data_IF_191978894562
#
_entry.id   IF_191978894562
#
_cell.length_a   1.000
_cell.length_b   1.000
_cell.length_c   1.000
_cell.angle_alpha   90.00
_cell.angle_beta   90.00
_cell.angle_gamma   90.00
#
_symmetry.space_group_name_H-M   'P 1'
#
loop_
_entity.id
_entity.type
_entity.pdbx_description
1 polymer ?
#
# COMPACT_ATOMS: atom_id res chain seq x y z
N UNK A 1 36.30 53.99 -23.23
CA UNK A 1 36.30 54.17 -24.34
C UNK A 1 34.99 53.52 -25.41
N UNK A 2 33.83 53.69 -25.89
CA UNK A 2 33.17 54.52 -26.43
C UNK A 2 33.48 53.79 -28.26
N UNK A 3 32.29 53.05 -28.81
CA UNK A 3 31.29 53.96 -29.87
C UNK A 3 30.28 52.72 -30.18
N UNK A 4 28.84 53.36 -29.84
CA UNK A 4 27.92 53.50 -30.90
C UNK A 4 27.95 53.36 -31.91
N UNK A 5 27.01 52.94 -32.73
CA UNK A 5 26.42 53.39 -34.03
C UNK A 5 25.88 52.30 -34.70
N UNK A 6 24.44 51.72 -34.54
CA UNK A 6 23.05 52.95 -35.27
C UNK A 6 22.79 52.14 -37.39
N UNK A 7 21.77 52.03 -37.43
CA UNK A 7 20.63 51.70 -37.86
C UNK A 7 20.82 52.20 -39.56
N UNK A 8 20.78 51.70 -40.39
CA UNK A 8 19.68 52.27 -41.60
C UNK A 8 19.75 51.50 -42.80
N UNK A 9 18.56 50.88 -43.54
CA UNK A 9 17.64 50.74 -44.86
C UNK A 9 18.66 50.82 -45.86
N UNK A 10 18.05 49.93 -46.87
CA UNK A 10 17.89 50.60 -48.16
C UNK A 10 16.56 49.19 -49.05
N UNK A 11 15.59 49.57 -49.45
CA UNK A 11 15.09 49.06 -49.78
C UNK A 11 15.09 48.42 -51.76
N UNK A 12 14.90 48.22 -52.56
CA UNK A 12 14.29 48.21 -53.48
C UNK A 12 15.17 47.10 -54.72
N UNK A 13 14.63 46.06 -55.15
CA UNK A 13 14.25 46.06 -56.55
C UNK A 13 13.59 44.88 -57.37
N UNK A 14 12.43 45.18 -58.02
CA UNK A 14 11.63 44.32 -58.06
C UNK A 14 12.32 43.94 -59.87
N UNK A 15 12.58 42.24 -59.92
CA UNK A 15 12.81 41.69 -61.22
C UNK A 15 11.94 40.20 -61.50
N UNK A 16 11.02 40.64 -62.41
CA UNK A 16 9.64 39.43 -63.11
C UNK A 16 10.96 38.95 -63.95
N UNK A 17 10.98 37.58 -64.09
CA UNK A 17 11.88 36.73 -65.00
C UNK A 17 10.81 35.92 -64.80
N UNK A 18 9.29 34.98 -66.42
CA UNK A 18 8.86 33.90 -66.46
C UNK A 18 10.00 33.01 -67.08
N UNK A 19 9.45 32.03 -66.61
CA UNK A 19 10.11 30.67 -67.66
C UNK A 19 8.80 29.28 -67.45
N UNK A 20 8.74 29.03 -68.30
CA UNK A 20 7.92 28.18 -69.23
C UNK A 20 8.17 27.15 -68.21
N UNK A 21 6.85 26.24 -67.71
CA UNK A 21 7.33 24.83 -67.19
C UNK A 21 6.74 23.73 -68.04
N UNK A 22 7.27 23.11 -68.48
CA UNK A 22 7.04 21.42 -69.03
C UNK A 22 6.45 20.74 -68.12
N UNK A 23 5.52 20.54 -68.10
CA UNK A 23 4.55 19.29 -67.31
C UNK A 23 5.07 18.01 -67.50
N UNK A 24 6.39 17.37 -66.33
CA UNK A 24 6.29 16.01 -66.39
C UNK A 24 5.46 14.96 -65.39
N UNK A 25 4.47 14.57 -65.71
CA UNK A 25 3.53 13.76 -64.77
C UNK A 25 4.63 13.07 -64.07
N UNK A 26 4.66 12.84 -62.68
CA UNK A 26 5.38 11.93 -61.91
C UNK A 26 3.73 11.30 -60.48
N UNK A 27 3.34 10.31 -61.12
CA UNK A 27 2.36 10.07 -59.86
C UNK A 27 3.21 9.85 -58.46
N UNK A 28 2.36 10.19 -57.52
CA UNK A 28 3.20 10.43 -56.53
C UNK A 28 2.25 8.91 -55.50
N UNK A 29 2.86 8.44 -54.97
CA UNK A 29 1.87 7.48 -54.19
C UNK A 29 1.43 8.10 -52.98
N UNK A 30 -0.31 8.10 -52.89
CA UNK A 30 -0.93 8.75 -51.81
C UNK A 30 -0.27 7.83 -50.35
N UNK A 31 0.23 8.21 -49.82
CA UNK A 31 0.46 7.53 -48.22
C UNK A 31 -0.92 8.08 -47.66
N UNK A 32 -1.85 7.07 -47.47
CA UNK A 32 -2.96 6.91 -46.35
C UNK A 32 -2.08 7.14 -45.32
N UNK A 33 -2.14 8.43 -44.33
CA UNK A 33 -1.89 8.32 -42.95
C UNK A 33 -3.22 7.55 -42.77
N UNK A 34 -2.57 6.33 -42.07
CA UNK A 34 -3.74 5.83 -41.15
C UNK A 34 -4.07 6.75 -40.11
N UNK A 35 -5.28 6.79 -39.52
CA UNK A 35 -5.13 7.75 -38.37
C UNK A 35 -5.21 7.08 -36.87
N UNK A 36 -4.73 7.30 -35.69
CA UNK A 36 -3.93 6.71 -35.05
C UNK A 36 -5.40 6.23 -34.52
N UNK A 37 -4.84 4.95 -34.16
CA UNK A 37 -6.21 4.22 -33.58
C UNK A 37 -6.87 4.62 -31.92
N UNK A 38 -7.90 4.89 -32.46
CA UNK A 38 -8.59 5.48 -30.70
C UNK A 38 -8.16 4.64 -29.65
N UNK A 39 -7.64 5.64 -28.82
CA UNK A 39 -7.50 5.33 -27.49
C UNK A 39 -8.06 3.97 -26.98
N UNK A 40 -8.15 2.92 -25.97
CA UNK A 40 -9.14 2.18 -25.48
C UNK A 40 -10.26 2.91 -24.72
N UNK A 41 -11.21 2.75 -24.95
CA UNK A 41 -12.08 3.21 -24.24
C UNK A 41 -11.96 3.47 -22.48
N UNK A 42 -12.24 4.25 -21.77
CA UNK A 42 -11.93 4.28 -20.13
C UNK A 42 -12.84 3.23 -19.79
N UNK A 43 -11.94 2.10 -18.70
CA UNK A 43 -12.80 0.93 -18.58
C UNK A 43 -14.06 1.58 -17.41
N UNK A 44 -14.94 0.36 -17.31
CA UNK A 44 -16.49 0.92 -17.04
C UNK A 44 -15.91 1.04 -15.04
N UNK A 45 -16.75 1.77 -14.63
CA UNK A 45 -16.36 2.53 -13.31
C UNK A 45 -16.89 0.75 -12.83
N UNK A 46 -15.80 1.06 -11.55
CA UNK A 46 -16.07 -0.75 -10.52
C UNK A 46 -17.13 -0.85 -9.68
N UNK A 47 -18.28 -1.61 -9.61
CA UNK A 47 -19.34 -1.75 -8.78
C UNK A 47 -18.91 -1.31 -7.61
N UNK A 48 -19.89 -0.89 -6.88
CA UNK A 48 -20.00 0.14 -5.37
C UNK A 48 -20.33 -0.81 -4.28
N UNK A 49 -19.55 -0.66 -3.23
CA UNK A 49 -19.39 -1.49 -2.39
C UNK A 49 -20.16 -1.89 -1.33
N UNK A 50 -21.41 -1.15 -1.26
CA UNK A 50 -22.84 -1.63 -1.10
C UNK A 50 -23.08 -2.50 -2.22
N UNK A 51 -22.84 -3.39 -3.23
CA UNK A 51 -23.05 -4.41 -4.03
C UNK A 51 -22.29 -5.80 -3.31
N UNK A 52 -21.51 -5.31 -2.51
CA UNK A 52 -20.26 -6.52 -1.97
C UNK A 52 -20.60 -7.33 -1.02
N UNK A 53 -21.60 -6.49 -0.06
CA UNK A 53 -22.38 -6.85 1.23
C UNK A 53 -22.81 -7.76 1.08
N UNK A 54 -22.29 -9.29 1.44
CA UNK A 54 -22.95 -10.65 1.72
C UNK A 54 -22.29 -11.52 0.69
N UNK A 55 -22.03 -10.92 -0.52
CA UNK A 55 -21.52 -11.72 -1.61
C UNK A 55 -20.51 -12.15 -1.57
N UNK A 56 -20.13 -13.76 -2.39
CA UNK A 56 -18.77 -14.37 -1.98
C UNK A 56 -17.83 -13.39 -3.18
N UNK A 57 -16.75 -13.47 -3.45
CA UNK A 57 -15.58 -12.90 -4.73
C UNK A 57 -16.09 -13.30 -6.05
N UNK A 58 -17.07 -14.88 -6.38
CA UNK A 58 -17.04 -15.22 -7.74
C UNK A 58 -17.82 -14.68 -7.69
N UNK A 59 -18.98 -14.34 -7.14
CA UNK A 59 -20.62 -13.70 -7.28
C UNK A 59 -20.48 -12.00 -7.65
N UNK A 60 -19.31 -11.65 -7.55
CA UNK A 60 -19.09 -9.89 -7.28
C UNK A 60 -18.00 -9.96 -8.33
N UNK A 61 -16.72 -10.02 -8.83
CA UNK A 61 -15.53 -10.13 -9.37
C UNK A 61 -15.87 -11.15 -10.70
N UNK A 62 -15.18 -10.81 -11.92
CA UNK A 62 -15.27 -12.03 -12.62
C UNK A 62 -13.88 -12.30 -12.81
N UNK A 63 -14.44 -14.03 -13.57
CA UNK A 63 -12.90 -14.53 -13.59
C UNK A 63 -11.98 -15.02 -11.78
N UNK A 64 -12.63 -15.63 -10.72
CA UNK A 64 -12.19 -15.68 -9.90
C UNK A 64 -12.84 -17.27 -9.76
N UNK A 65 -11.34 -17.98 -9.59
CA UNK A 65 -10.93 -19.05 -9.67
C UNK A 65 -10.29 -19.76 -8.22
N UNK A 66 -9.30 -19.52 -8.01
CA UNK A 66 -8.19 -19.72 -6.80
C UNK A 66 -9.52 -19.02 -5.43
N UNK A 67 -9.80 -17.90 -5.16
CA UNK A 67 -10.42 -17.44 -4.12
C UNK A 67 -11.74 -17.55 -4.34
N UNK A 68 -12.34 -18.79 -4.95
CA UNK A 68 -14.49 -18.63 -5.27
C UNK A 68 -14.32 -18.96 -3.30
N UNK A 69 -15.88 -18.39 -3.15
CA UNK A 69 -16.74 -18.19 -2.04
C UNK A 69 -15.90 -17.62 -0.74
N UNK A 70 -15.35 -16.76 -0.92
CA UNK A 70 -14.55 -15.67 0.07
C UNK A 70 -15.36 -14.53 0.31
N UNK A 71 -15.40 -13.81 1.01
CA UNK A 71 -16.38 -12.27 1.17
C UNK A 71 -15.15 -11.24 -0.15
N UNK A 72 -16.47 -11.10 -0.46
CA UNK A 72 -15.83 -10.34 -1.95
C UNK A 72 -15.10 -8.75 -1.25
N UNK A 73 -15.06 -8.20 -0.12
CA UNK A 73 -14.24 -7.90 0.37
C UNK A 73 -13.08 -8.36 0.76
N UNK A 74 -12.95 -9.38 0.72
CA UNK A 74 -11.82 -10.07 1.31
C UNK A 74 -10.94 -10.02 -0.20
N UNK A 75 -10.98 -9.75 -1.02
CA UNK A 75 -9.99 -9.83 -2.76
C UNK A 75 -9.34 -9.14 -2.46
N UNK A 76 -9.31 -7.44 -2.36
CA UNK A 76 -8.26 -6.63 -1.98
C UNK A 76 -7.29 -7.00 -1.38
N UNK A 77 -7.53 -7.13 0.02
CA UNK A 77 -6.96 -7.50 1.27
C UNK A 77 -5.90 -8.70 0.79
N UNK A 78 -6.25 -9.54 0.31
CA UNK A 78 -5.76 -10.71 -0.41
C UNK A 78 -4.56 -10.54 -1.71
N UNK A 79 -5.44 -9.87 -2.53
CA UNK A 79 -3.98 -8.79 -3.48
C UNK A 79 -3.11 -8.30 -2.67
N UNK A 80 -3.41 -7.38 -1.99
CA UNK A 80 -2.19 -7.01 -1.00
C UNK A 80 -1.40 -7.29 -0.75
N UNK A 81 -1.41 -8.88 0.04
CA UNK A 81 -1.00 -9.54 0.79
C UNK A 81 0.18 -10.43 -0.46
N UNK A 82 -0.62 -10.83 -1.44
CA UNK A 82 0.14 -10.99 -2.47
C UNK A 82 1.59 -10.03 -3.35
N UNK A 83 1.05 -9.15 -3.16
CA UNK A 83 2.07 -8.29 -4.07
C UNK A 83 3.24 -7.56 -2.92
N UNK A 84 2.86 -7.77 -1.67
CA UNK A 84 3.95 -7.60 -0.51
C UNK A 84 4.74 -8.55 -0.19
N UNK A 85 4.21 -10.25 -0.32
CA UNK A 85 4.45 -11.11 -0.16
C UNK A 85 6.03 -11.76 -1.57
N UNK A 86 5.12 -11.07 -2.54
CA UNK A 86 6.28 -11.54 -3.35
C UNK A 86 7.21 -9.80 -3.79
N UNK A 87 6.79 -9.22 -3.32
CA UNK A 87 8.19 -7.50 -3.82
C UNK A 87 7.17 -7.28 -5.35
N UNK A 88 6.39 -7.14 -5.55
CA UNK A 88 5.52 -6.87 -6.96
C UNK A 88 4.50 -5.57 -6.92
N UNK A 89 3.77 -5.12 -8.16
CA UNK A 89 2.96 -4.42 -7.94
C UNK A 89 2.15 -5.13 -8.39
N UNK A 90 0.77 -4.44 -8.82
CA UNK A 90 -0.40 -5.68 -9.28
C UNK A 90 -0.34 -5.59 -10.76
N UNK A 91 0.11 -4.85 -11.74
CA UNK A 91 0.78 -4.42 -12.87
C UNK A 91 1.48 -5.97 -12.70
N UNK A 92 2.39 -6.74 -12.49
CA UNK A 92 2.89 -8.15 -12.52
C UNK A 92 2.06 -9.29 -13.31
N UNK A 93 1.11 -9.11 -12.04
CA UNK A 93 -0.18 -10.58 -12.63
C UNK A 93 -0.91 -9.64 -13.49
N UNK A 94 -1.25 -8.47 -13.34
CA UNK A 94 -2.96 -8.31 -14.02
C UNK A 94 -2.64 -6.89 -14.82
N UNK A 95 -3.32 -6.82 -16.07
CA UNK A 95 -3.48 -5.69 -16.70
C UNK A 95 -4.15 -4.34 -15.76
N UNK A 96 -3.56 -3.54 -15.57
CA UNK A 96 -4.35 -2.50 -14.84
C UNK A 96 -5.40 -1.54 -15.32
N UNK A 97 -6.35 -1.79 -14.79
CA UNK A 97 -7.59 -1.35 -15.06
C UNK A 97 -8.47 -2.75 -16.39
N UNK A 98 -7.78 -3.40 -15.87
CA UNK A 98 -8.85 -4.76 -16.89
C UNK A 98 -8.12 -6.23 -15.75
N UNK A 99 -8.77 -6.05 -14.51
CA UNK A 99 -7.94 -7.01 -13.90
C UNK A 99 -8.17 -8.83 -14.42
N UNK A 100 -10.00 -8.73 -14.67
CA UNK A 100 -10.21 -10.16 -15.43
C UNK A 100 -9.99 -10.53 -16.43
N UNK A 101 -9.00 -9.70 -17.29
CA UNK A 101 -7.92 -10.35 -18.40
C UNK A 101 -7.18 -11.77 -17.38
N UNK A 102 -7.03 -12.13 -19.11
CA UNK A 102 -5.95 -13.80 -18.74
C UNK A 102 -4.56 -13.50 -19.71
N UNK A 103 -4.40 -12.54 -20.17
CA UNK A 103 -3.38 -12.27 -20.93
C UNK A 103 -1.76 -12.80 -20.02
N UNK A 104 -1.45 -12.42 -18.81
CA UNK A 104 -0.67 -13.05 -18.50
C UNK A 104 -0.79 -14.46 -17.62
N UNK A 105 0.83 -14.95 -17.85
CA UNK A 105 0.97 -15.90 -16.94
C UNK A 105 1.29 -16.03 -15.58
N UNK A 106 1.69 -14.80 -15.17
CA UNK A 106 1.67 -14.69 -13.71
C UNK A 106 0.95 -14.95 -12.98
N UNK A 107 -0.26 -14.46 -13.43
CA UNK A 107 -1.79 -14.81 -13.13
C UNK A 107 -2.35 -15.77 -12.86
N UNK A 108 -1.87 -16.57 -14.24
CA UNK A 108 -2.16 -18.09 -14.11
C UNK A 108 -0.99 -19.24 -12.85
N UNK A 109 -0.34 -19.07 -12.84
CA UNK A 109 0.59 -19.38 -11.56
C UNK A 109 0.49 -19.22 -10.54
N UNK A 110 0.41 -17.41 -10.13
CA UNK A 110 -0.12 -17.38 -8.83
C UNK A 110 -1.81 -18.09 -8.45
N UNK A 111 -2.18 -18.16 -9.26
CA UNK A 111 -3.87 -19.56 -8.79
C UNK A 111 -3.20 -20.46 -8.43
N UNK A 112 -2.18 -20.87 -8.85
CA UNK A 112 -2.13 -22.48 -8.88
C UNK A 112 -0.90 -22.16 -7.59
N UNK A 113 0.00 -21.64 -7.50
CA UNK A 113 0.28 -21.38 -5.89
C UNK A 113 -0.93 -21.05 -4.56
N UNK A 114 -1.22 -19.98 -4.79
CA UNK A 114 -2.65 -20.16 -3.81
C UNK A 114 -3.30 -21.46 -3.62
N UNK A 115 -3.77 -21.90 -4.48
CA UNK A 115 -4.21 -23.27 -4.41
C UNK A 115 -3.63 -24.40 -3.84
N UNK A 116 -2.24 -24.54 -3.99
CA UNK A 116 -1.33 -24.81 -3.13
C UNK A 116 -1.44 -24.94 -2.15
N UNK A 117 -0.84 -23.63 -1.48
CA UNK A 117 -0.79 -22.95 -0.39
C UNK A 117 -1.64 -23.34 0.21
N UNK A 118 -3.55 -23.13 -0.05
CA UNK A 118 -4.46 -23.07 0.67
C UNK A 118 -4.72 -25.14 0.89
N UNK A 119 -4.56 -26.16 0.15
CA UNK A 119 -4.34 -27.10 -0.10
C UNK A 119 -3.12 -27.58 1.24
N UNK A 120 -2.43 -27.18 1.40
CA UNK A 120 -1.43 -27.96 2.45
C UNK A 120 -1.89 -26.99 3.50
N UNK A 121 -2.36 -25.88 3.85
CA UNK A 121 -2.48 -25.52 4.87
C UNK A 121 -4.03 -26.44 5.41
N UNK A 122 -4.87 -26.75 4.55
CA UNK A 122 -6.22 -27.48 4.77
C UNK A 122 -5.92 -29.10 5.10
N UNK A 123 -5.20 -29.45 4.46
CA UNK A 123 -4.44 -30.93 4.67
C UNK A 123 -3.42 -31.33 5.63
N UNK A 124 -2.50 -30.43 5.98
CA UNK A 124 -1.40 -31.12 6.82
C UNK A 124 -1.53 -29.81 8.56
N UNK A 125 -1.87 -28.63 7.96
CA UNK A 125 -2.08 -27.88 9.16
C UNK A 125 -3.64 -27.70 9.92
N UNK A 126 -4.22 -28.58 9.55
CA UNK A 126 -5.70 -28.54 10.15
C UNK A 126 -6.87 -27.25 9.70
N UNK A 127 -6.67 -26.85 8.51
CA UNK A 127 -6.91 -25.28 8.06
C UNK A 127 -6.39 -24.16 8.81
N UNK A 128 -5.35 -24.32 9.24
CA UNK A 128 -4.71 -22.97 10.01
C UNK A 128 -3.53 -22.66 8.94
N UNK A 129 -3.53 -21.29 8.87
CA UNK A 129 -2.74 -20.55 8.35
C UNK A 129 -1.49 -20.67 8.78
N UNK A 130 -0.86 -21.43 8.19
CA UNK A 130 0.81 -21.94 8.83
C UNK A 130 2.07 -21.64 7.68
N UNK A 131 1.33 -22.28 6.46
CA UNK A 131 2.12 -21.53 5.29
C UNK A 131 0.97 -20.62 4.67
N UNK A 132 2.45 -19.82 4.28
CA UNK A 132 1.67 -18.57 3.49
C UNK A 132 2.52 -18.46 2.21
N UNK A 133 2.38 -17.38 1.26
CA UNK A 133 3.05 -16.87 0.21
C UNK A 133 4.52 -16.41 0.88
N UNK A 134 4.47 -15.78 1.99
CA UNK A 134 5.94 -15.02 2.34
C UNK A 134 6.75 -16.02 2.74
N UNK A 135 6.27 -17.22 3.35
CA UNK A 135 7.19 -18.39 3.42
C UNK A 135 7.90 -18.90 2.45
N UNK A 136 7.83 -19.34 1.37
CA UNK A 136 9.04 -19.12 0.49
C UNK A 136 9.14 -17.77 -0.55
N UNK A 137 8.11 -16.73 -0.36
CA UNK A 137 8.61 -15.77 -1.42
C UNK A 137 9.72 -14.81 -0.49
N UNK A 138 9.43 -14.55 0.54
CA UNK A 138 9.77 -13.29 1.13
C UNK A 138 10.80 -11.76 0.45
N UNK A 139 9.19 -11.28 -0.03
CA UNK A 139 9.49 -9.82 -0.92
C UNK A 139 10.16 -10.49 -2.00
N UNK A 140 10.18 -11.57 -2.72
CA UNK A 140 10.73 -11.76 -3.88
C UNK A 140 9.69 -12.62 -5.02
N UNK A 141 9.57 -11.81 -6.16
CA UNK A 141 8.43 -12.86 -7.10
C UNK A 141 9.16 -14.09 -7.25
N UNK A 142 10.46 -14.58 -7.08
CA UNK A 142 10.22 -15.76 -7.28
C UNK A 142 11.20 -16.49 -5.89
N UNK A 143 10.80 -17.79 -5.20
CA UNK A 143 11.11 -18.17 -3.75
C UNK A 143 12.48 -18.82 -4.14
N UNK A 144 12.55 -18.59 -2.88
CA UNK A 144 14.49 -19.06 -2.71
C UNK A 144 14.40 -20.01 -2.84
N UNK A 145 15.09 -20.92 -3.71
CA UNK A 145 14.93 -22.22 -3.68
C UNK A 145 16.40 -23.07 -3.09
N UNK A 146 17.25 -22.16 -3.03
CA UNK A 146 18.96 -22.50 -2.59
C UNK A 146 19.14 -21.64 -1.17
N UNK A 147 20.08 -22.34 -0.36
CA UNK A 147 20.30 -21.80 0.98
C UNK A 147 21.26 -21.27 0.58
N UNK A 148 21.98 -20.17 1.08
CA UNK A 148 23.03 -19.09 0.20
C UNK A 148 23.85 -18.73 2.09
N UNK A 149 24.92 -19.13 1.82
CA UNK A 149 25.39 -18.68 2.77
C UNK A 149 25.73 -17.14 2.80
N UNK A 150 26.25 -16.63 3.50
CA UNK A 150 26.59 -14.68 3.72
C UNK A 150 27.89 -14.85 2.62
N UNK A 151 27.63 -13.93 1.46
CA UNK A 151 28.22 -13.54 0.66
C UNK A 151 28.28 -14.59 -0.57
N UNK A 152 27.93 -15.58 -0.96
CA UNK A 152 27.29 -16.22 -2.01
C UNK A 152 26.52 -15.60 -2.98
N UNK A 153 27.10 -15.93 -3.82
CA UNK A 153 26.01 -15.61 -5.53
C UNK A 153 25.05 -16.55 -5.58
N UNK A 154 24.22 -15.86 -6.10
CA UNK A 154 22.56 -16.79 -6.46
C UNK A 154 23.20 -18.11 -7.15
N UNK A 155 22.99 -19.02 -7.21
CA UNK A 155 23.47 -20.31 -8.13
C UNK A 155 23.00 -20.40 -9.73
N UNK A 156 23.40 -20.45 -10.53
CA UNK A 156 22.47 -20.50 -11.88
C UNK A 156 21.22 -21.75 -11.62
N UNK A 157 19.83 -21.62 -11.57
CA UNK A 157 19.22 -22.19 -11.20
C UNK A 157 19.19 -23.47 -12.50
N UNK A 158 19.42 -24.65 -11.26
CA UNK A 158 18.68 -25.75 -11.95
C UNK A 158 17.69 -26.08 -11.45
N UNK A 159 16.41 -26.80 -12.07
CA UNK A 159 15.36 -26.68 -11.79
C UNK A 159 15.61 -28.44 -11.24
N UNK A 160 14.54 -28.92 -10.69
CA UNK A 160 14.42 -29.92 -9.45
C UNK A 160 14.53 -31.31 -10.81
N UNK A 161 14.20 -31.22 -11.87
CA UNK A 161 13.99 -32.31 -12.75
C UNK A 161 15.40 -31.99 -13.18
N UNK A 162 16.87 -31.43 -13.23
CA UNK A 162 17.89 -31.41 -13.83
C UNK A 162 18.40 -31.93 -13.09
N UNK A 163 18.32 -31.87 -11.19
CA UNK A 163 19.13 -32.66 -10.08
C UNK A 163 17.84 -33.70 -10.13
N UNK A 164 17.15 -34.31 -10.06
CA UNK A 164 16.08 -35.35 -9.76
C UNK A 164 15.22 -35.79 -10.99
N UNK A 165 15.84 -35.90 -11.86
CA UNK A 165 14.76 -36.42 -13.10
C UNK A 165 13.55 -37.30 -12.65
N UNK A 166 14.07 -38.66 -11.98
CA UNK A 166 12.72 -39.29 -11.35
C UNK A 166 11.77 -38.82 -10.21
N UNK A 167 12.20 -37.44 -10.10
CA UNK A 167 10.84 -36.89 -9.31
C UNK A 167 10.15 -36.07 -10.25
N UNK A 168 9.84 -35.92 -11.38
CA UNK A 168 8.91 -35.65 -12.30
C UNK A 168 7.54 -35.68 -11.67
N UNK A 169 7.17 -34.95 -11.06
CA UNK A 169 5.79 -35.26 -10.19
C UNK A 169 4.73 -34.95 -11.01
N UNK A 170 3.86 -35.94 -11.66
CA UNK A 170 2.67 -35.88 -12.10
C UNK A 170 1.62 -35.20 -11.61
N UNK A 171 0.98 -33.74 -12.13
CA UNK A 171 0.32 -33.08 -10.92
C UNK A 171 -0.65 -33.45 -10.21
N UNK A 172 -0.57 -32.36 -9.19
CA UNK A 172 -0.95 -32.11 -8.11
C UNK A 172 -2.58 -31.99 -7.75
N UNK A 173 -3.06 -32.34 -9.11
CA UNK A 173 -4.60 -32.37 -9.34
C UNK A 173 -4.99 -33.90 -8.76
N UNK A 174 -4.10 -35.10 -8.45
CA UNK A 174 -4.62 -36.11 -7.33
C UNK A 174 -4.10 -35.95 -5.98
N UNK A 175 -3.73 -35.21 -5.49
CA UNK A 175 -3.64 -35.88 -3.97
C UNK A 175 -4.58 -36.06 -3.35
N UNK A 176 -4.69 -37.08 -3.09
CA UNK A 176 -6.02 -37.85 -2.14
C UNK A 176 -6.14 -37.82 -1.06
N UNK A 177 -7.48 -37.22 -0.56
CA UNK A 177 -7.93 -36.68 0.38
C UNK A 177 -8.05 -37.31 2.03
N UNK A 178 -7.34 -38.89 1.32
CA UNK A 178 -7.27 -39.60 2.63
C UNK A 178 -6.11 -39.97 3.22
N UNK A 179 -5.14 -39.55 2.93
CA UNK A 179 -3.83 -39.59 4.20
C UNK A 179 -3.63 -39.02 5.21
N UNK A 180 -4.23 -39.61 6.14
CA UNK A 180 -4.06 -39.55 7.42
C UNK A 180 -2.48 -38.89 7.80
N UNK A 181 -2.40 -38.23 8.67
CA UNK A 181 -0.87 -37.99 9.34
C UNK A 181 -0.73 -39.27 9.86
N UNK A 182 0.70 -39.46 9.18
CA UNK A 182 1.40 -40.48 9.80
C UNK A 182 2.02 -40.10 11.46
N UNK A 183 1.55 -40.23 12.30
CA UNK A 183 2.35 -40.13 13.61
C UNK A 183 3.96 -40.62 13.69
N UNK A 184 4.82 -39.86 13.15
CA UNK A 184 6.04 -39.61 13.23
C UNK A 184 6.51 -39.14 14.65
N UNK A 185 7.47 -40.23 15.40
CA UNK A 185 7.51 -39.40 16.60
C UNK A 185 8.96 -38.78 16.31
N UNK A 186 8.79 -37.42 16.66
CA UNK A 186 9.70 -36.08 16.60
C UNK A 186 10.58 -36.65 17.46
N UNK A 187 11.57 -37.21 17.14
CA UNK A 187 12.89 -37.04 17.80
C UNK A 187 13.98 -35.74 17.16
N UNK A 188 13.56 -35.00 17.70
CA UNK A 188 14.07 -33.71 17.72
C UNK A 188 15.82 -34.02 18.04
N UNK A 189 17.03 -34.58 17.80
CA UNK A 189 18.10 -34.40 18.53
C UNK A 189 18.18 -32.98 18.82
N UNK A 190 18.28 -31.92 19.47
CA UNK A 190 18.22 -31.16 20.47
C UNK A 190 19.90 -30.75 20.01
N UNK A 191 20.37 -30.08 19.11
CA UNK A 191 21.67 -29.54 19.11
C UNK A 191 22.17 -28.62 20.73
N UNK A 192 23.42 -29.20 20.52
CA UNK A 192 24.00 -28.33 22.02
C UNK A 192 23.38 -27.07 22.45
N UNK A 193 22.14 -26.89 23.52
CA UNK A 193 21.95 -25.17 23.52
C UNK A 193 23.28 -24.23 23.39
N UNK A 194 22.88 -22.72 22.70
CA UNK A 194 23.54 -21.74 22.90
C UNK A 194 24.00 -21.47 23.95
N UNK A 195 25.33 -21.38 24.57
CA UNK A 195 25.48 -20.86 26.04
C UNK A 195 24.41 -20.08 26.40
N UNK A 196 24.14 -19.46 27.73
CA UNK A 196 23.38 -18.27 27.87
C UNK A 196 23.91 -17.11 28.04
N UNK A 197 23.50 -15.97 27.14
CA UNK A 197 23.88 -14.49 26.95
C UNK A 197 23.94 -14.16 28.11
N UNK A 198 25.60 -13.55 28.77
CA UNK A 198 25.23 -12.58 29.68
C UNK A 198 24.19 -12.25 30.74
N UNK A 199 23.88 -11.93 31.40
CA UNK A 199 22.16 -11.53 32.08
C UNK A 199 22.71 -10.38 31.66
N UNK A 200 21.45 -9.39 31.26
CA UNK A 200 21.91 -8.00 30.69
C UNK A 200 21.33 -7.17 32.29
N UNK A 201 21.63 -6.65 32.86
CA UNK A 201 21.76 -5.74 33.99
C UNK A 201 20.54 -5.67 33.66
N UNK A 202 19.69 -5.38 35.38
CA UNK A 202 17.62 -5.51 35.28
C UNK A 202 17.75 -4.41 34.68
N UNK A 203 16.67 -4.20 33.77
CA UNK A 203 16.02 -2.81 32.58
C UNK A 203 15.25 -2.09 34.02
N UNK A 204 15.85 -1.01 33.82
CA UNK A 204 14.54 -0.03 34.68
C UNK A 204 13.30 -0.39 34.35
N UNK A 205 12.72 -0.57 35.60
CA UNK A 205 11.31 -0.56 35.33
C UNK A 205 10.43 -0.13 34.36
N UNK A 206 9.47 -0.61 33.53
CA UNK A 206 8.93 0.29 32.71
C UNK A 206 8.02 1.03 33.15
N UNK A 207 7.58 2.48 32.31
CA UNK A 207 6.44 3.24 33.05
C UNK A 207 5.24 2.37 33.24
N UNK A 208 3.89 3.03 33.78
CA UNK A 208 2.90 2.52 33.73
C UNK A 208 1.85 3.15 31.74
N UNK A 209 1.09 2.08 31.43
CA UNK A 209 0.14 2.79 30.54
C UNK A 209 -0.25 3.88 31.00
N UNK A 210 -0.48 4.82 31.72
CA UNK A 210 -1.35 5.95 32.44
C UNK A 210 -0.20 6.91 31.99
N UNK A 211 0.82 6.48 32.79
CA UNK A 211 1.89 7.66 32.50
C UNK A 211 2.27 7.77 31.12
N UNK A 212 2.91 7.07 30.42
CA UNK A 212 3.03 7.34 28.86
C UNK A 212 2.01 7.80 28.24
N UNK A 213 0.38 7.63 28.65
CA UNK A 213 -0.59 8.39 27.86
C UNK A 213 -0.52 9.94 28.66
N UNK A 214 -0.61 9.63 29.76
CA UNK A 214 -0.38 11.77 30.69
C UNK A 214 0.95 12.48 29.98
N UNK A 215 1.96 11.66 30.03
CA UNK A 215 2.98 12.22 29.00
C UNK A 215 2.70 12.67 27.65
N UNK A 216 2.12 11.72 26.61
CA UNK A 216 1.91 11.88 25.49
C UNK A 216 1.21 13.48 25.27
N UNK A 217 0.00 13.41 26.37
CA UNK A 217 -1.16 14.33 26.32
C UNK A 217 -0.48 16.01 26.65
N UNK A 218 0.43 15.69 27.42
CA UNK A 218 1.12 16.88 28.09
C UNK A 218 2.47 17.34 27.08
N UNK A 219 2.69 16.52 26.55
CA UNK A 219 3.72 16.65 25.30
C UNK A 219 2.72 17.45 24.16
N UNK A 220 1.66 17.18 23.79
CA UNK A 220 0.97 17.54 23.00
C UNK A 220 0.34 19.32 23.10
N UNK A 221 0.57 19.30 24.13
CA UNK A 221 0.27 21.00 25.14
C UNK A 221 -0.99 21.28 26.03
N UNK A 222 -1.59 19.33 26.77
CA UNK A 222 -2.06 19.20 27.62
C UNK A 222 -3.33 19.39 27.55
N UNK A 223 -4.73 18.35 28.43
CA UNK A 223 -5.81 18.11 28.19
C UNK A 223 -6.47 19.67 27.62
N UNK A 224 -6.44 20.46 27.94
CA UNK A 224 -6.74 21.74 28.03
C UNK A 224 -6.92 22.26 26.13
N UNK A 225 -5.72 21.92 26.14
CA UNK A 225 -5.21 22.72 24.62
C UNK A 225 -5.62 21.43 23.19
N UNK A 226 -6.13 20.25 23.32
CA UNK A 226 -6.03 19.31 23.02
C UNK A 226 -7.65 19.09 22.68
N UNK A 227 -8.26 18.88 24.11
CA UNK A 227 -9.78 19.30 24.17
C UNK A 227 -10.43 20.38 23.15
N UNK A 228 -9.47 21.82 23.03
CA UNK A 228 -10.30 22.86 22.01
C UNK A 228 -10.01 22.84 20.23
N UNK A 229 -8.96 21.48 20.46
CA UNK A 229 -8.81 21.06 18.73
C UNK A 229 -10.13 20.52 18.41
N UNK A 230 -11.10 21.08 16.96
CA UNK A 230 -12.42 20.05 16.91
C UNK A 230 -11.72 20.01 15.21
N UNK A 231 -11.29 20.82 14.74
CA UNK A 231 -10.44 19.87 13.28
C UNK A 231 -8.92 20.06 12.96
N UNK A 232 -8.72 19.59 11.95
CA UNK A 232 -7.27 20.04 11.43
C UNK A 232 -7.17 19.85 10.17
N UNK A 233 -6.81 20.79 9.32
CA UNK A 233 -6.24 21.00 7.64
C UNK A 233 -4.90 21.14 7.71
N UNK A 234 -4.53 19.86 6.97
CA UNK A 234 -3.10 19.46 6.55
C UNK A 234 -3.34 20.14 5.13
N UNK A 235 -2.30 21.01 4.57
CA UNK A 235 -1.99 21.09 3.34
C UNK A 235 -0.27 21.03 2.77
N UNK A 236 -0.35 20.09 1.94
CA UNK A 236 1.34 19.90 1.75
C UNK A 236 1.54 18.62 0.23
N UNK A 237 2.57 18.06 0.23
CA UNK A 237 3.01 17.04 -1.01
C UNK A 237 3.18 15.80 -0.05
N UNK A 238 3.07 15.16 -0.99
CA UNK A 238 3.66 13.56 -0.53
C UNK A 238 4.35 12.98 -2.57
N UNK A 239 5.69 12.34 -1.31
CA UNK A 239 6.60 11.74 -2.21
C UNK A 239 5.46 10.59 -1.95
N UNK A 240 5.71 9.45 -3.28
CA UNK A 240 5.20 8.34 -3.23
C UNK A 240 6.05 7.06 -4.06
N UNK A 241 6.76 6.21 -3.14
CA UNK A 241 7.57 5.22 -3.75
C UNK A 241 6.73 4.39 -3.90
N UNK A 242 6.12 3.72 -5.06
CA UNK A 242 5.76 2.27 -5.27
C UNK A 242 6.92 1.14 -5.55
N UNK A 243 6.46 -0.09 -5.16
CA UNK A 243 7.42 -1.58 -4.86
C UNK A 243 7.96 -1.22 -6.24
N UNK A 244 9.08 -1.45 -6.56
CA UNK A 244 9.93 -1.75 -8.27
C UNK A 244 9.45 -2.88 -9.12
N UNK A 245 9.60 -3.01 -9.91
CA UNK A 245 9.11 -4.08 -11.23
C UNK A 245 10.12 -4.80 -10.50
N UNK A 246 9.74 -6.42 -10.70
CA UNK A 246 10.77 -7.46 -10.62
C UNK A 246 12.01 -7.49 -11.52
N UNK A 247 13.07 -7.34 -11.10
CA UNK A 247 14.37 -6.97 -11.80
C UNK A 247 14.42 -8.26 -13.07
N UNK A 248 15.83 -8.09 -13.65
CA UNK A 248 16.02 -9.77 -14.95
C UNK A 248 16.42 -10.41 -13.57
N UNK A 249 15.91 -11.58 -14.21
CA UNK A 249 16.42 -13.34 -13.31
C UNK A 249 18.25 -12.48 -13.23
N UNK A 250 18.43 -13.19 -12.07
CA UNK A 250 19.74 -12.71 -11.40
C UNK A 250 20.52 -11.75 -11.22
N UNK A 251 19.79 -10.12 -11.91
CA UNK A 251 20.38 -9.07 -11.79
C UNK A 251 19.41 -8.17 -10.32
N UNK A 252 20.47 -7.16 -9.49
CA UNK A 252 19.45 -6.33 -8.49
C UNK A 252 18.51 -5.88 -9.26
N UNK A 253 17.03 -5.91 -8.17
CA UNK A 253 16.17 -4.89 -8.40
C UNK A 253 16.33 -3.68 -8.84
N UNK A 254 15.68 -3.23 -9.55
CA UNK A 254 15.86 -1.80 -10.21
C UNK A 254 15.04 -0.65 -9.01
N UNK A 255 15.64 0.67 -8.86
CA UNK A 255 15.51 0.84 -7.98
C UNK A 255 13.58 1.59 -8.08
N UNK A 256 12.81 1.77 -6.53
CA UNK A 256 11.62 1.65 -6.85
C UNK A 256 11.51 3.04 -7.34
N UNK A 257 10.46 3.15 -8.47
CA UNK A 257 10.29 4.33 -9.07
C UNK A 257 9.46 5.45 -8.29
N UNK A 258 9.99 6.71 -8.17
CA UNK A 258 9.23 7.66 -7.57
C UNK A 258 8.13 8.00 -8.89
N UNK A 259 6.94 8.33 -7.64
CA UNK A 259 6.02 9.07 -9.02
C UNK A 259 6.00 10.26 -8.94
N UNK A 260 6.88 10.42 -8.46
CA UNK A 260 7.58 12.19 -7.69
C UNK A 260 6.83 12.62 -6.72
N UNK A 261 6.75 13.81 -6.75
CA UNK A 261 5.92 14.73 -5.28
C UNK A 261 4.83 15.65 -6.02
N UNK A 262 3.73 14.86 -5.45
CA UNK A 262 2.51 15.78 -5.75
C UNK A 262 1.71 16.36 -4.79
N UNK A 263 0.47 17.55 -4.60
CA UNK A 263 0.08 18.02 -3.71
C UNK A 263 -1.08 17.17 -3.35
N UNK A 264 -0.71 17.29 -1.41
CA UNK A 264 -1.50 16.46 -0.85
C UNK A 264 -2.49 17.26 0.50
N UNK A 265 -3.45 17.09 0.32
CA UNK A 265 -4.56 17.56 1.27
C UNK A 265 -4.95 16.30 2.52
N UNK A 266 -5.12 16.48 3.76
CA UNK A 266 -5.70 15.69 4.54
C UNK A 266 -6.45 17.35 5.69
N UNK A 267 -7.83 16.53 5.52
CA UNK A 267 -8.85 17.16 6.81
C UNK A 267 -9.27 16.38 7.63
N UNK A 268 -9.51 16.64 8.75
CA UNK A 268 -9.98 16.00 10.26
C UNK A 268 -11.37 16.66 10.53
N UNK A 269 -12.00 15.99 10.77
CA UNK A 269 -13.22 16.93 11.94
C UNK A 269 -13.60 15.15 12.46
N UNK A 270 -13.36 15.05 13.68
CA UNK A 270 -13.43 13.17 13.95
C UNK A 270 -15.15 13.66 14.72
N UNK A 271 -15.74 12.10 13.68
CA UNK A 271 -14.81 11.20 13.70
C UNK A 271 -14.80 11.52 12.09
N UNK A 272 -14.53 11.91 11.21
CA UNK A 272 -14.45 12.48 10.00
C UNK A 272 -13.31 12.65 9.59
N UNK A 273 -13.24 12.03 8.01
CA UNK A 273 -11.25 12.29 7.63
C UNK A 273 -11.58 11.84 6.44
N UNK A 274 -10.82 12.80 5.98
CA UNK A 274 -10.72 12.53 4.16
C UNK A 274 -8.97 13.27 4.00
N UNK A 275 -8.24 12.25 3.07
CA UNK A 275 -6.77 12.88 2.63
C UNK A 275 -7.20 12.71 1.16
N UNK A 276 -6.33 13.25 0.06
CA UNK A 276 -6.53 13.28 -1.31
C UNK A 276 -4.87 14.07 -1.74
N UNK A 277 -4.92 13.49 -2.81
CA UNK A 277 -3.62 13.49 -3.33
C UNK A 277 -3.62 13.94 -4.88
N UNK A 278 -3.32 15.23 -5.63
CA UNK A 278 -3.32 15.31 -6.60
C UNK A 278 -2.47 15.30 -8.13
N UNK A 279 -2.98 14.39 -8.96
CA UNK A 279 -1.69 14.22 -9.79
C UNK A 279 -1.66 15.03 -11.31
N UNK A 280 -0.88 15.53 -11.63
CA UNK A 280 -1.07 16.62 -12.94
C UNK A 280 -2.01 16.16 -14.23
N UNK A 281 -2.94 16.71 -14.32
CA UNK A 281 -3.80 16.36 -15.57
C UNK A 281 -4.95 15.55 -14.84
N UNK A 282 -5.13 14.88 -13.97
CA UNK A 282 -6.02 13.99 -13.66
C UNK A 282 -6.75 14.45 -12.10
N UNK A 283 -8.07 14.17 -12.54
CA UNK A 283 -9.05 14.25 -10.68
C UNK A 283 -7.92 14.30 -9.79
N UNK A 284 -8.31 14.43 -8.48
CA UNK A 284 -7.66 14.41 -7.23
C UNK A 284 -8.13 12.80 -6.78
N UNK A 285 -6.88 11.93 -6.30
CA UNK A 285 -7.75 10.51 -6.17
C UNK A 285 -7.72 11.17 -4.38
N UNK A 286 -8.65 10.40 -3.88
CA UNK A 286 -9.16 10.93 -2.52
C UNK A 286 -9.60 9.43 -2.14
N UNK A 287 -9.91 9.20 -0.31
CA UNK A 287 -10.53 8.38 0.67
C UNK A 287 -10.44 9.15 1.45
N UNK A 288 -11.72 9.12 2.27
CA UNK A 288 -12.14 9.24 3.35
C UNK A 288 -13.38 8.38 3.71
N UNK A 289 -13.57 8.93 5.19
CA UNK A 289 -14.91 8.67 6.22
C UNK A 289 -15.48 9.44 6.60
N UNK A 290 -16.91 9.42 6.22
CA UNK A 290 -17.76 10.40 6.78
C UNK A 290 -18.55 10.47 8.04
N UNK A 291 -18.20 9.66 8.78
CA UNK A 291 -18.59 9.30 9.84
C UNK A 291 -19.39 8.28 10.03
N UNK A 292 -19.92 7.21 9.43
CA UNK A 292 -20.73 6.19 8.69
C UNK A 292 -20.08 5.43 7.88
N UNK A 293 -19.54 5.54 6.69
CA UNK A 293 -18.92 4.84 5.84
C UNK A 293 -17.64 5.50 5.16
N UNK A 294 -16.71 4.61 5.29
CA UNK A 294 -15.45 4.44 4.63
C UNK A 294 -15.33 4.63 2.67
N UNK A 295 -14.88 5.59 2.29
CA UNK A 295 -14.54 5.40 0.69
C UNK A 295 -13.48 5.64 -0.15
N UNK A 296 -13.71 5.37 -1.40
CA UNK A 296 -12.45 5.87 -2.28
C UNK A 296 -13.24 6.55 -3.30
N UNK A 297 -12.80 7.13 -4.30
CA UNK A 297 -12.96 7.87 -5.25
C UNK A 297 -12.56 7.55 -6.59
N UNK A 298 -11.28 6.54 -6.47
CA UNK A 298 -10.90 6.28 -7.92
C UNK A 298 -10.77 4.68 -7.79
N UNK A 299 -11.22 3.46 -7.59
CA UNK A 299 -12.64 3.87 -8.34
C UNK A 299 -13.83 4.19 -7.19
N UNK A 300 -14.61 4.66 -7.24
CA UNK A 300 -15.43 5.23 -6.35
C UNK A 300 -16.60 4.24 -5.47
N UNK A 301 -16.02 3.38 -4.62
CA UNK A 301 -16.31 2.36 -3.79
C UNK A 301 -16.66 2.79 -2.23
N UNK A 302 -17.42 1.74 -1.89
CA UNK A 302 -17.26 1.88 0.00
C UNK A 302 -16.43 0.90 0.38
N UNK A 303 -15.96 1.22 1.64
CA UNK A 303 -14.73 -0.50 2.00
C UNK A 303 -15.67 -0.49 3.29
N UNK A 304 -14.99 -1.95 3.68
CA UNK A 304 -15.75 -2.72 4.74
C UNK A 304 -14.44 -3.32 5.62
N UNK A 305 -14.22 -4.37 6.68
CA UNK A 305 -13.45 -4.73 7.56
C UNK A 305 -12.29 -3.84 7.62
N UNK A 306 -11.18 -3.98 7.45
CA UNK A 306 -9.46 -3.80 7.63
C UNK A 306 -9.48 -2.47 6.75
N UNK A 307 -9.94 -2.24 5.80
CA UNK A 307 -9.87 -1.10 4.78
C UNK A 307 -10.80 -0.17 5.33
N UNK A 308 -12.19 0.01 5.78
CA UNK A 308 -12.99 0.80 6.64
C UNK A 308 -12.29 1.30 7.56
N UNK A 309 -11.23 0.57 8.60
CA UNK A 309 -10.27 0.80 9.43
C UNK A 309 -9.65 1.70 9.16
N UNK A 310 -8.85 1.68 8.19
CA UNK A 310 -7.86 2.38 7.85
C UNK A 310 -8.29 3.92 7.79
N UNK A 311 -9.83 3.69 6.85
CA UNK A 311 -10.06 5.33 6.56
C UNK A 311 -10.84 5.99 7.88
N UNK A 312 -11.71 5.02 9.08
CA UNK A 312 -11.49 5.65 10.27
C UNK A 312 -10.47 6.21 11.23
N UNK A 313 -9.34 5.75 10.61
CA UNK A 313 -8.49 6.18 11.49
C UNK A 313 -7.69 7.58 10.95
N UNK A 314 -8.51 7.83 9.50
CA UNK A 314 -8.53 9.41 9.00
C UNK A 314 -8.87 10.72 9.38
N UNK A 315 -10.12 9.96 10.43
CA UNK A 315 -10.90 10.79 11.37
C UNK A 315 -9.76 11.08 12.54
N UNK A 316 -9.14 10.85 13.08
CA UNK A 316 -8.28 10.73 14.26
C UNK A 316 -7.49 12.17 14.35
N UNK A 317 -7.63 13.11 15.52
CA UNK A 317 -7.04 13.94 15.57
C UNK A 317 -5.46 13.71 16.14
N UNK A 318 -5.31 12.47 17.19
CA UNK A 318 -4.08 12.69 17.73
C UNK A 318 -4.45 10.92 18.29
N UNK A 319 -3.73 10.15 17.00
CA UNK A 319 -3.75 8.78 16.77
C UNK A 319 -3.56 7.86 18.43
N UNK A 320 -2.17 8.55 19.28
CA UNK A 320 -2.00 8.02 20.42
C UNK A 320 -3.00 7.87 21.48
N UNK A 321 -3.95 8.85 21.27
CA UNK A 321 -5.24 8.82 22.84
C UNK A 321 -6.40 8.11 22.24
N UNK A 322 -6.67 8.10 21.08
CA UNK A 322 -7.91 7.30 20.49
C UNK A 322 -6.83 5.66 20.66
N UNK A 323 -5.93 5.01 20.31
CA UNK A 323 -5.86 4.06 20.67
C UNK A 323 -5.74 3.32 21.95
N UNK A 324 -5.85 4.01 23.11
CA UNK A 324 -6.70 3.80 24.04
C UNK A 324 -7.91 2.97 24.46
N UNK A 325 -8.57 3.93 23.57
CA UNK A 325 -10.13 3.31 23.87
C UNK A 325 -10.68 2.54 22.56
N UNK A 326 -9.84 2.55 21.48
CA UNK A 326 -10.02 1.39 20.49
C UNK A 326 -9.11 -0.30 20.92
N UNK A 327 -8.80 -0.28 21.79
CA UNK A 327 -7.90 -1.35 22.17
C UNK A 327 -8.55 -2.11 23.51
N UNK A 328 -8.23 -3.13 23.68
CA UNK A 328 -8.26 -4.02 25.27
C UNK A 328 -6.76 -4.77 25.45
N UNK A 329 -6.64 -4.62 26.56
CA UNK A 329 -5.12 -5.36 27.09
C UNK A 329 -3.72 -4.24 26.60
N UNK A 330 -4.32 -3.39 27.27
CA UNK A 330 -3.31 -2.43 26.87
C UNK A 330 -2.00 -2.05 27.75
N UNK A 331 -1.02 -2.83 27.46
CA UNK A 331 0.02 -2.38 28.09
C UNK A 331 1.63 -2.22 27.57
N UNK A 332 2.13 -1.35 28.30
CA UNK A 332 3.47 -0.80 27.74
C UNK A 332 4.48 -2.32 28.20
N UNK A 333 4.65 -3.05 26.84
CA UNK A 333 6.04 -4.23 27.05
C UNK A 333 7.12 -3.78 26.84
N UNK A 334 7.72 -2.79 26.49
CA UNK A 334 9.24 -3.01 25.82
C UNK A 334 9.74 -1.26 25.98
N UNK A 335 10.72 -1.46 25.78
CA UNK A 335 11.95 -0.12 25.63
C UNK A 335 12.25 -0.68 24.12
N UNK A 336 12.11 -0.06 22.84
CA UNK A 336 12.39 -0.13 21.25
C UNK A 336 13.11 0.96 20.92
N UNK A 337 14.43 1.02 20.30
CA UNK A 337 14.64 2.21 19.74
C UNK A 337 14.24 2.19 18.24
N UNK A 338 13.69 3.44 18.12
CA UNK A 338 13.24 3.65 16.79
C UNK A 338 14.11 5.10 15.81
N UNK A 339 14.74 4.75 15.13
CA UNK A 339 15.73 5.63 14.67
C UNK A 339 16.81 6.21 15.73
N UNK A 340 16.80 7.16 15.99
CA UNK A 340 17.20 7.95 16.96
C UNK A 340 17.23 7.82 18.67
N UNK A 341 15.84 7.73 18.83
CA UNK A 341 14.71 7.52 19.78
C UNK A 341 14.72 6.55 20.77
N UNK A 342 14.81 6.41 22.04
CA UNK A 342 14.51 5.40 23.11
C UNK A 342 12.80 5.57 22.98
N UNK A 343 12.01 4.61 22.76
CA UNK A 343 10.28 5.12 22.56
C UNK A 343 9.93 3.48 23.67
N UNK A 344 9.01 3.56 24.74
CA UNK A 344 8.00 3.43 24.92
C UNK A 344 6.93 2.62 23.82
N UNK A 345 7.34 1.61 23.97
CA UNK A 345 6.27 0.35 22.96
C UNK A 345 5.00 -0.08 23.78
N UNK A 346 3.99 0.47 23.14
CA UNK A 346 2.56 0.28 24.02
C UNK A 346 1.85 -0.70 22.82
N UNK A 347 1.50 -1.62 23.21
CA UNK A 347 1.15 -2.74 22.32
C UNK A 347 -0.93 -2.66 23.45
N UNK A 348 -1.49 -3.33 21.97
CA UNK A 348 -3.04 -3.33 22.24
C UNK A 348 -3.81 -4.09 21.76
N UNK A 349 -4.91 -5.44 22.65
CA UNK A 349 -5.49 -5.83 21.07
C UNK A 349 -6.92 -4.93 20.68
N UNK A 350 -6.58 -5.39 19.36
CA UNK A 350 -8.08 -4.61 18.86
C UNK A 350 -9.41 -4.78 19.37
N UNK A 351 -10.30 -4.09 19.47
CA UNK A 351 -12.13 -3.82 20.27
C UNK A 351 -12.32 -4.79 18.62
N UNK A 352 -12.19 -3.80 17.90
CA UNK A 352 -13.27 -4.11 16.38
C UNK A 352 -12.33 -4.96 15.54
N UNK A 353 -13.67 -5.70 14.54
CA UNK A 353 -12.82 -6.53 13.37
C UNK A 353 -11.66 -7.51 13.99
N UNK A 354 -10.73 -8.13 13.54
CA UNK A 354 -9.78 -9.10 13.80
C UNK A 354 -8.90 -8.98 14.89
N UNK A 355 -8.72 -9.49 16.37
CA UNK A 355 -8.55 -9.13 17.23
C UNK A 355 -7.01 -10.19 17.13
N UNK A 356 -6.09 -8.73 16.63
CA UNK A 356 -4.95 -8.74 16.37
C UNK A 356 -3.94 -7.26 17.51
N UNK A 357 -3.11 -7.81 17.47
CA UNK A 357 -2.03 -6.53 18.34
C UNK A 357 -1.09 -5.59 17.10
N UNK A 358 -1.86 -4.27 17.83
CA UNK A 358 -1.49 -3.31 17.44
C UNK A 358 -0.40 -2.65 18.08
N UNK A 359 0.40 -2.20 17.32
CA UNK A 359 1.62 -0.89 18.65
C UNK A 359 1.54 0.15 18.32
N UNK A 360 2.22 0.93 19.28
CA UNK A 360 2.67 2.09 19.40
C UNK A 360 4.43 2.37 20.05
N UNK A 361 4.49 3.44 19.68
CA UNK A 361 5.58 3.84 20.49
C UNK A 361 5.70 5.58 20.28
N UNK A 362 5.97 5.87 21.67
CA UNK A 362 5.87 6.58 22.49
C UNK A 362 7.46 7.06 22.44
N UNK A 363 7.94 8.49 22.52
CA UNK A 363 9.81 8.89 22.54
C UNK A 363 9.77 9.17 24.09
N UNK A 364 10.69 8.37 24.31
CA UNK A 364 10.78 8.63 26.01
C UNK A 364 11.16 9.49 27.06
N UNK A 365 11.70 10.83 25.77
CA UNK A 365 12.44 11.91 25.86
C UNK A 365 10.84 13.07 26.53
N UNK A 366 10.71 13.12 24.89
CA UNK A 366 9.88 13.96 24.46
C UNK A 366 7.61 13.59 24.99
N UNK A 367 7.77 12.36 25.03
CA UNK A 367 6.52 11.89 25.02
C UNK A 367 5.37 11.42 24.11
N UNK A 368 6.15 12.15 23.06
CA UNK A 368 5.42 12.13 21.42
C UNK A 368 5.22 10.80 20.76
N UNK A 369 4.07 10.65 20.15
CA UNK A 369 3.95 9.56 19.15
C UNK A 369 5.22 9.63 18.59
N UNK A 370 6.05 8.07 18.05
CA UNK A 370 6.64 8.27 17.00
C UNK A 370 6.68 7.31 15.52
N UNK A 371 5.79 6.49 16.12
CA UNK A 371 5.41 5.23 14.89
C UNK A 371 4.04 4.64 15.78
N UNK A 372 3.13 4.62 14.55
CA UNK A 372 2.26 3.25 14.64
C UNK A 372 2.62 2.18 13.94
N UNK A 373 2.12 1.01 14.60
CA UNK A 373 2.45 -0.36 14.02
C UNK A 373 0.87 -0.60 13.71
N UNK A 374 0.59 -1.02 12.49
CA UNK A 374 -1.03 -1.99 12.51
C UNK A 374 -1.08 -3.02 11.85
N UNK A 375 -1.47 -4.36 11.75
CA UNK A 375 -1.37 -5.38 11.02
C UNK A 375 -2.83 -5.72 10.06
N UNK A 376 -2.54 -5.60 8.80
CA UNK A 376 -3.89 -6.05 8.23
C UNK A 376 -3.93 -7.28 7.86
N UNK A 377 -5.05 -8.15 8.40
CA UNK A 377 -5.69 -8.64 7.89
C UNK A 377 -6.04 -9.31 6.67
N UNK A 378 -5.79 -10.47 5.74
CA UNK A 378 -6.49 -11.08 4.69
C UNK A 378 -6.94 -12.51 4.64
N UNK A 379 -7.09 -13.59 3.87
CA UNK A 379 -8.00 -14.74 3.73
C UNK A 379 -6.89 -15.30 3.84
N UNK A 380 -5.10 -14.73 3.33
CA UNK A 380 -4.15 -15.91 2.81
C UNK A 380 -3.24 -15.49 3.74
N UNK A 381 -3.03 -14.20 4.38
CA UNK A 381 -1.97 -14.13 5.62
C UNK A 381 -2.47 -12.54 6.28
N UNK A 382 -1.37 -12.72 7.00
CA UNK A 382 -1.21 -10.82 7.86
C UNK A 382 -0.18 -9.88 6.81
N UNK A 383 -0.16 -8.76 6.86
CA UNK A 383 0.61 -7.70 6.74
C UNK A 383 1.13 -6.09 7.38
N UNK A 384 2.05 -5.59 7.58
CA UNK A 384 2.25 -4.63 8.48
C UNK A 384 1.90 -3.52 7.74
N UNK A 385 1.05 -2.58 8.21
CA UNK A 385 1.31 -1.04 8.24
C UNK A 385 1.96 -0.13 9.11
N UNK A 386 2.95 0.81 8.60
CA UNK A 386 3.61 1.31 9.95
C UNK A 386 3.43 2.68 9.65
N UNK A 387 3.09 4.01 10.68
CA UNK A 387 3.35 5.11 10.06
C UNK A 387 4.05 6.12 11.36
N UNK A 388 5.50 6.57 10.36
CA UNK A 388 5.88 7.67 11.17
C UNK A 388 5.05 9.07 11.55
N UNK A 389 5.42 9.30 12.54
CA UNK A 389 5.18 10.75 12.74
C UNK A 389 6.57 11.56 13.26
N UNK A 390 6.66 12.58 12.18
CA UNK A 390 7.85 13.21 12.67
C UNK A 390 7.68 14.76 12.46
N UNK A 391 8.87 15.75 12.85
CA UNK A 391 8.64 17.21 12.54
C UNK A 391 7.52 17.49 12.99
N UNK A 392 7.27 17.50 14.46
CA UNK A 392 6.17 17.95 15.58
C UNK A 392 6.39 19.52 15.55
N UNK A 393 5.42 20.38 15.31
CA UNK A 393 5.39 21.63 15.57
C UNK A 393 3.97 21.83 16.10
N UNK A 394 4.21 23.42 16.15
CA UNK A 394 3.29 24.13 17.33
C UNK A 394 2.36 24.67 16.45
N UNK A 395 0.75 24.55 16.80
CA UNK A 395 -0.50 24.53 16.35
C UNK A 395 -1.70 24.88 17.21
N UNK A 396 -2.34 26.11 16.85
CA UNK A 396 -3.26 26.35 17.99
C UNK A 396 -3.19 25.79 19.40
N UNK A 397 -1.79 26.25 20.12
CA UNK A 397 -1.25 25.49 21.40
C UNK A 397 -1.32 23.81 21.17
N UNK A 398 -1.33 23.24 20.42
CA UNK A 398 -1.20 21.70 20.38
C UNK A 398 0.32 21.96 19.53
N UNK A 399 0.58 20.67 20.00
CA UNK A 399 1.77 19.99 18.98
C UNK A 399 1.28 19.21 17.75
N UNK A 400 1.00 19.14 16.73
CA UNK A 400 1.38 18.27 15.18
C UNK A 400 2.24 17.79 14.62
N UNK A 401 2.48 16.32 13.89
CA UNK A 401 3.04 16.44 13.07
C UNK A 401 3.50 16.87 11.91
N UNK A 402 4.37 17.71 11.42
CA UNK A 402 4.51 17.86 9.79
C UNK A 402 5.37 17.02 8.96
N UNK A 403 5.87 15.87 9.36
CA UNK A 403 5.90 14.80 8.33
C UNK A 403 5.18 13.35 8.85
N UNK A 404 4.92 12.54 7.96
CA UNK A 404 4.42 11.49 7.92
C UNK A 404 4.83 10.44 7.10
N UNK A 405 5.35 9.42 7.67
CA UNK A 405 5.68 8.30 6.49
C UNK A 405 4.86 7.07 6.84
N UNK A 406 4.64 6.88 5.52
CA UNK A 406 3.66 5.54 5.53
C UNK A 406 4.82 4.30 4.72
N UNK A 407 4.48 3.21 5.79
CA UNK A 407 5.69 2.01 4.81
C UNK A 407 4.48 0.93 4.76
N UNK A 408 3.53 0.76 3.89
CA UNK A 408 2.40 -0.34 3.42
C UNK A 408 3.18 -1.18 2.12
N UNK A 409 1.91 -2.30 1.77
CA UNK A 409 2.02 -3.28 0.84
C UNK A 409 1.87 -2.47 -0.19
N UNK A 410 1.42 -1.22 -0.38
CA UNK A 410 1.41 -0.29 -1.58
C UNK A 410 2.72 0.34 -1.80
N UNK A 411 3.67 0.36 -1.22
CA UNK A 411 4.70 0.96 -1.16
C UNK A 411 4.96 1.98 -0.29
N UNK A 412 5.83 2.90 -0.16
CA UNK A 412 6.10 3.72 0.62
C UNK A 412 5.42 5.54 0.91
N UNK A 413 5.14 5.99 1.30
CA UNK A 413 4.31 7.35 0.99
C UNK A 413 5.09 8.06 2.17
N UNK A 414 4.99 9.56 1.75
CA UNK A 414 6.09 10.46 2.66
C UNK A 414 5.16 11.97 2.58
N UNK A 415 4.25 12.37 3.24
CA UNK A 415 3.82 13.35 3.58
C UNK A 415 4.65 14.51 4.36
N UNK A 416 4.33 15.80 3.85
CA UNK A 416 5.09 16.94 3.95
C UNK A 416 4.51 17.72 4.50
N UNK A 417 3.94 18.32 4.94
CA UNK A 417 2.80 19.25 5.30
C UNK A 417 3.45 21.03 5.25
N UNK A 418 3.20 21.59 4.49
CA UNK A 418 3.52 23.17 4.34
C UNK A 418 3.12 23.67 5.40
N UNK A 419 1.26 23.34 5.58
CA UNK A 419 0.48 23.96 6.35
C UNK A 419 0.03 23.63 7.41
N UNK A 420 -0.62 23.80 8.31
CA UNK A 420 -1.61 22.91 9.56
C UNK A 420 -2.17 23.97 10.28
N UNK A 421 -3.69 24.23 9.93
CA UNK A 421 -4.42 24.99 10.77
C UNK A 421 -5.61 24.14 11.83
N UNK A 422 -5.57 24.85 12.81
CA UNK A 422 -6.40 23.81 13.55
C UNK A 422 -7.85 25.07 13.95
N UNK A 423 -9.20 24.15 13.80
CA UNK A 423 -10.11 24.71 13.85
C UNK A 423 -10.65 25.49 13.12
N UNK A 424 -10.05 25.59 11.81
CA UNK A 424 -10.14 25.82 10.32
C UNK A 424 -11.83 25.78 9.94
N UNK A 425 -12.47 26.35 9.62
CA UNK A 425 -14.01 25.91 9.05
C UNK A 425 -14.02 24.36 7.53
N UNK A 426 -14.17 23.41 8.06
CA UNK A 426 -14.48 22.34 7.02
C UNK A 426 -15.82 22.54 6.64
N UNK A 427 -15.87 22.44 5.42
CA UNK A 427 -17.53 22.18 4.56
C UNK A 427 -17.58 20.34 4.95
N UNK A 428 -18.80 19.92 5.42
CA UNK A 428 -19.71 19.05 5.31
C UNK A 428 -19.27 18.16 4.04
N UNK A 429 -19.33 18.84 2.91
CA UNK A 429 -18.97 17.81 1.68
C UNK A 429 -17.72 17.83 1.37
N UNK A 430 -16.11 17.78 1.95
CA UNK A 430 -15.66 17.24 1.66
C UNK A 430 -14.98 16.10 2.05
N UNK A 431 -16.40 15.57 3.70
CA UNK A 431 -16.15 14.30 3.69
C UNK A 431 -16.90 13.09 3.17
N UNK A 432 -18.07 13.90 1.86
CA UNK A 432 -19.38 13.12 1.55
C UNK A 432 -17.87 12.34 0.13
N UNK A 433 -18.53 10.82 0.24
CA UNK A 433 -18.70 10.01 -0.82
C UNK A 433 -19.20 10.85 -2.14
N UNK A 434 -17.65 10.55 -3.04
CA UNK A 434 -18.17 11.74 -4.41
C UNK A 434 -19.73 10.31 -5.15
N UNK A 435 -20.61 11.32 -5.69
CA UNK A 435 -21.87 10.64 -6.60
C UNK A 435 -20.79 10.00 -7.51
N UNK A 436 -21.21 9.12 -8.55
CA UNK A 436 -20.88 8.42 -9.91
C UNK A 436 -20.90 9.67 -11.03
N UNK A 437 -20.88 10.35 -11.69
CA UNK A 437 -20.84 10.82 -13.01
C UNK A 437 -22.30 9.88 -13.91
N UNK A 438 -23.24 10.73 -14.13
CA UNK A 438 -24.09 10.51 -14.83
C UNK A 438 -23.88 9.68 -15.85
N UNK A 439 -24.17 8.47 -16.37
CA UNK A 439 -24.18 7.45 -17.42
C UNK A 439 -23.84 8.19 -19.07
N UNK A 440 -22.81 8.62 -19.71
CA UNK A 440 -23.21 9.22 -20.94
C UNK A 440 -24.14 8.82 -21.87
N UNK A 441 -25.23 9.22 -22.41
CA UNK A 441 -26.59 9.01 -23.16
C UNK A 441 -25.84 8.25 -24.42
N UNK A 442 -26.17 7.28 -24.58
CA UNK A 442 -25.88 6.28 -26.06
C UNK A 442 -25.59 7.47 -27.22
N UNK A 443 -24.52 7.63 -27.72
CA UNK A 443 -24.57 7.88 -28.59
C UNK A 443 -25.03 7.73 -29.79
N UNK A 444 -26.39 9.01 -30.27
CA UNK A 444 -27.63 8.63 -31.42
C UNK A 444 -27.02 8.25 -32.92
#
# INVERSE_FOLDING_TARGET
MNKNLSLRDVSGLLGILAMTIVALGMSAPSLHAQAPAAAPAPPAPAPLAADMKGKTADQFYKKIEALKGIPADQIHPAMEYITTALGVGCGYCHVIGHFDQEDKREKHVARSMIQMTMAVNNTVFDGKRELTCYTCHRGAAKAASTLLLAGDKAPTELTAMEIFPSLAVKSFSNLDPGMSPSKAPATVVAGPAPAPKPAAAPAAPLPSVADVFSNYERALGGEAAVSKINSLSFKGTVDMLVPPPPGPPGGPPPPPPSMGTVPAEHYVRAPKGVISVTFPGRPAVAMGFDGTIGWHNTPIREDTGDELRMLVELGEKFPGLEFRDDHTNVQVDAMEKIGDSDTYRVVGTRKEGYPVIDRINFDAQTGLLVRSYTTMQSVIGSFPEETYYEDYRGVSDVKVPFTMRVVSAEGNRTYKWAQVDGNAPIEDAKFTKPVPPAPKPPAD
#
